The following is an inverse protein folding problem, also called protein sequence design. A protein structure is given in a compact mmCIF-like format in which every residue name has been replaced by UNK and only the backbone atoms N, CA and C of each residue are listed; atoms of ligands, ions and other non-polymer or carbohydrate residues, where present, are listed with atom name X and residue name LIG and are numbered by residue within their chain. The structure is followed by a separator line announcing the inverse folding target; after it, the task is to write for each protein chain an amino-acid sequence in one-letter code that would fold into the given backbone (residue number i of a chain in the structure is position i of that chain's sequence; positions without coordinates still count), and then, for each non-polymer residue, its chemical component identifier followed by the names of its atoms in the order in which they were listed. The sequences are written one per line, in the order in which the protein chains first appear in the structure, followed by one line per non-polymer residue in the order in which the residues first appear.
data_IF_416088682792
#
_entry.id   IF_416088682792
#
_cell.length_a   1.000
_cell.length_b   1.000
_cell.length_c   1.000
_cell.angle_alpha   90.00
_cell.angle_beta   90.00
_cell.angle_gamma   90.00
#
_symmetry.space_group_name_H-M   'P 1'
#
loop_
_entity.id
_entity.type
_entity.pdbx_description
1 polymer ?
#
# COMPACT_ATOMS: atom_id res chain seq x y z
N UNK A 1 -12.54 17.21 8.17
CA UNK A 1 -11.84 15.70 7.15
C UNK A 1 -12.15 15.66 6.38
N UNK A 2 -13.54 15.30 5.85
CA UNK A 2 -13.88 15.59 4.89
C UNK A 2 -15.46 16.01 4.14
N UNK A 3 -15.99 16.63 3.09
CA UNK A 3 -16.76 17.77 2.76
C UNK A 3 -17.86 16.81 2.06
N UNK A 4 -16.94 16.07 1.23
CA UNK A 4 -17.37 15.15 -0.01
C UNK A 4 -18.42 14.11 0.49
N UNK A 5 -19.87 13.83 -0.51
CA UNK A 5 -20.76 13.13 0.27
C UNK A 5 -20.28 11.94 -0.70
N UNK A 6 -20.58 10.78 0.07
CA UNK A 6 -20.69 9.27 -0.50
C UNK A 6 -18.93 8.58 0.40
N UNK A 7 -18.16 9.23 0.22
CA UNK A 7 -17.16 8.92 1.54
C UNK A 7 -17.39 8.55 2.69
N UNK A 8 -16.90 7.15 2.73
CA UNK A 8 -17.43 6.68 4.28
C UNK A 8 -15.76 7.21 5.31
N UNK A 9 -16.28 8.52 6.20
CA UNK A 9 -15.80 8.18 7.61
C UNK A 9 -15.96 7.24 8.67
N UNK A 10 -14.83 6.78 9.43
CA UNK A 10 -15.84 5.81 10.49
C UNK A 10 -16.58 6.79 11.17
N UNK A 11 -17.99 5.98 11.90
CA UNK A 11 -18.83 6.88 12.45
C UNK A 11 -18.23 7.91 13.58
N UNK A 12 -17.68 7.30 14.38
CA UNK A 12 -16.82 7.66 15.73
C UNK A 12 -16.12 8.75 15.07
N UNK A 13 -15.55 9.48 14.15
CA UNK A 13 -15.31 11.11 13.76
C UNK A 13 -16.25 11.57 13.06
N UNK A 14 -17.54 11.26 13.22
CA UNK A 14 -18.50 11.93 12.83
C UNK A 14 -19.39 12.60 13.41
N UNK A 15 -19.87 13.09 13.40
CA UNK A 15 -21.12 14.25 14.48
C UNK A 15 -22.36 14.09 13.30
N UNK A 16 -23.55 13.63 14.27
CA UNK A 16 -24.77 13.37 13.14
C UNK A 16 -26.13 14.23 14.08
N UNK A 17 -26.46 15.26 12.89
CA UNK A 17 -27.53 15.74 13.30
C UNK A 17 -29.03 14.93 13.29
N UNK A 18 -30.14 14.71 14.11
CA UNK A 18 -31.20 13.66 13.42
C UNK A 18 -32.35 14.54 14.01
N UNK A 19 -32.92 14.26 13.29
CA UNK A 19 -34.73 14.89 12.91
C UNK A 19 -35.51 14.24 13.14
N UNK A 20 -36.65 14.42 13.98
CA UNK A 20 -38.08 13.44 14.19
C UNK A 20 -38.87 14.10 12.91
N UNK A 21 -39.41 13.10 11.77
CA UNK A 21 -40.02 13.72 10.72
C UNK A 21 -41.46 13.33 11.21
N UNK A 22 -42.72 13.47 10.72
CA UNK A 22 -44.25 12.69 11.32
C UNK A 22 -44.46 12.13 9.27
N UNK A 23 -44.88 10.97 9.87
CA UNK A 23 -45.32 10.37 8.40
C UNK A 23 -46.53 9.84 8.62
N UNK A 24 -47.20 10.43 7.93
CA UNK A 24 -48.82 10.43 7.83
C UNK A 24 -49.12 9.07 7.14
N UNK A 25 -50.37 8.36 7.68
CA UNK A 25 -50.76 7.15 7.31
C UNK A 25 -51.29 6.93 5.87
N UNK A 26 -51.19 6.22 4.96
CA UNK A 26 -51.73 6.03 3.57
C UNK A 26 -52.70 6.11 3.59
N UNK A 27 -53.46 4.99 4.61
CA UNK A 27 -54.87 4.38 4.38
C UNK A 27 -55.64 4.91 6.05
N UNK A 28 -56.77 5.48 6.18
CA UNK A 28 -57.28 5.38 7.20
C UNK A 28 -57.72 4.04 8.58
N UNK A 29 -57.12 2.88 7.92
CA UNK A 29 -56.73 1.99 8.58
C UNK A 29 -55.59 1.77 9.64
N UNK A 30 -54.24 2.83 9.48
CA UNK A 30 -53.11 2.93 9.53
C UNK A 30 -52.98 4.33 10.68
N UNK A 31 -52.35 4.47 11.58
CA UNK A 31 -51.58 5.24 12.21
C UNK A 31 -50.87 5.88 11.89
N UNK A 32 -50.41 7.02 11.76
CA UNK A 32 -49.36 8.03 11.22
C UNK A 32 -47.87 7.24 12.40
N UNK A 33 -46.39 7.85 11.92
CA UNK A 33 -45.64 7.33 13.04
C UNK A 33 -44.58 8.32 13.09
N UNK A 34 -43.85 8.62 13.74
CA UNK A 34 -42.59 9.44 13.87
C UNK A 34 -41.21 8.69 13.10
N UNK A 35 -40.70 9.19 12.24
CA UNK A 35 -39.15 8.51 11.89
C UNK A 35 -38.43 9.52 12.42
N UNK A 36 -37.56 9.17 12.90
CA UNK A 36 -35.93 9.75 12.90
C UNK A 36 -35.22 9.59 11.57
N UNK A 37 -34.82 10.92 11.13
CA UNK A 37 -34.41 10.91 9.75
C UNK A 37 -32.80 11.92 9.62
N UNK A 38 -31.74 11.11 9.88
CA UNK A 38 -30.33 11.68 9.48
C UNK A 38 -30.37 13.27 8.80
N UNK A 39 -30.28 14.29 9.36
CA UNK A 39 -30.22 15.56 8.93
C UNK A 39 -28.96 15.97 8.17
N UNK A 40 -28.05 15.76 8.97
CA UNK A 40 -27.18 16.20 8.68
C UNK A 40 -25.83 15.21 9.27
N UNK A 41 -24.39 15.07 8.43
CA UNK A 41 -23.40 14.51 8.89
C UNK A 41 -22.28 15.39 8.88
N UNK A 42 -21.38 15.24 10.13
CA UNK A 42 -20.69 16.25 9.97
C UNK A 42 -18.91 15.92 10.53
N UNK A 43 -18.12 16.26 9.60
CA UNK A 43 -16.73 15.57 10.09
C UNK A 43 -16.16 15.89 11.33
N UNK A 44 -15.51 15.68 12.20
CA UNK A 44 -14.91 15.53 13.77
C UNK A 44 -13.84 16.64 13.24
N UNK A 45 -13.09 17.34 14.43
CA UNK A 45 -11.95 18.11 14.00
C UNK A 45 -10.69 17.46 13.73
N UNK A 46 -9.48 17.89 13.78
CA UNK A 46 -8.64 16.78 13.69
C UNK A 46 -7.78 16.75 14.73
N UNK A 47 -8.31 17.38 16.16
CA UNK A 47 -7.38 16.72 17.79
C UNK A 47 -8.32 15.70 17.98
N UNK A 48 -10.25 15.81 17.50
CA UNK A 48 -11.02 14.92 18.04
C UNK A 48 -10.60 13.57 17.26
N UNK A 49 -10.63 13.69 15.73
CA UNK A 49 -10.10 12.69 15.42
C UNK A 49 -8.86 11.43 15.96
N UNK A 50 -7.58 12.30 15.93
CA UNK A 50 -6.27 11.94 16.53
C UNK A 50 -6.09 11.86 17.91
N UNK A 51 -7.51 12.04 18.86
CA UNK A 51 -7.51 11.31 19.93
C UNK A 51 -8.39 10.23 20.02
N UNK A 52 -9.62 9.86 19.53
CA UNK A 52 -10.09 8.85 18.71
C UNK A 52 -9.11 7.64 18.20
N UNK A 53 -8.33 8.19 17.36
CA UNK A 53 -6.82 7.28 16.89
C UNK A 53 -6.44 6.67 17.42
N UNK A 54 -5.61 7.38 18.54
CA UNK A 54 -4.86 6.91 19.36
C UNK A 54 -5.53 6.05 20.37
N UNK A 55 -7.00 6.60 21.46
CA UNK A 55 -7.25 5.93 22.38
C UNK A 55 -7.45 4.22 21.16
N UNK A 56 -8.30 4.31 20.33
CA UNK A 56 -8.17 2.90 19.31
C UNK A 56 -7.05 2.19 19.17
N UNK A 57 -5.79 2.75 19.38
CA UNK A 57 -4.86 2.20 19.24
C UNK A 57 -4.22 1.68 20.58
N UNK A 58 -4.47 2.28 22.04
CA UNK A 58 -4.39 1.83 23.22
C UNK A 58 -5.42 0.37 23.55
N UNK A 59 -6.36 0.52 23.18
CA UNK A 59 -7.33 -0.09 23.35
C UNK A 59 -7.21 -1.38 22.38
N UNK A 60 -6.80 -1.67 21.31
CA UNK A 60 -6.17 -2.96 20.63
C UNK A 60 -4.85 -3.30 21.68
N UNK A 61 -3.81 -2.93 22.43
CA UNK A 61 -2.88 -3.73 22.79
C UNK A 61 -3.88 -4.54 24.18
N UNK A 62 -2.88 -5.68 23.97
CA UNK A 62 -3.36 -6.82 24.88
C UNK A 62 -4.86 -7.45 24.16
N UNK A 63 -5.57 -7.15 23.45
CA UNK A 63 -6.51 -7.77 23.17
C UNK A 63 -5.97 -9.26 22.28
N UNK A 64 -6.34 -10.39 22.78
CA UNK A 64 -6.33 -12.00 22.05
C UNK A 64 -7.75 -12.32 21.15
N UNK A 65 -7.12 -12.78 19.91
CA UNK A 65 -8.34 -13.62 19.07
C UNK A 65 -8.12 -15.04 19.77
N UNK A 66 -9.06 -16.03 20.18
CA UNK A 66 -9.20 -17.10 20.29
C UNK A 66 -9.84 -18.01 19.82
N UNK A 67 -9.39 -18.93 18.85
CA UNK A 67 -9.29 -19.88 18.55
C UNK A 67 -9.55 -21.07 18.44
N UNK A 68 -10.34 -22.56 18.19
CA UNK A 68 -10.04 -23.93 18.17
C UNK A 68 -9.85 -24.25 17.02
N UNK A 69 -9.10 -25.68 17.09
CA UNK A 69 -8.85 -26.11 16.02
C UNK A 69 -9.79 -27.15 15.94
N UNK A 70 -9.99 -28.38 15.34
CA UNK A 70 -10.94 -29.70 14.99
C UNK A 70 -10.62 -30.45 15.77
N UNK A 71 -9.50 -30.81 16.77
CA UNK A 71 -9.95 -31.44 17.77
C UNK A 71 -10.14 -30.65 19.22
N UNK A 72 -10.66 -29.60 18.99
CA UNK A 72 -11.17 -28.87 20.17
C UNK A 72 -10.41 -27.88 21.04
N UNK A 73 -8.90 -28.00 20.78
CA UNK A 73 -7.89 -27.54 21.76
C UNK A 73 -7.84 -25.78 21.14
N UNK A 74 -8.11 -25.09 22.39
CA UNK A 74 -8.19 -23.91 21.77
C UNK A 74 -6.75 -23.31 22.16
N UNK A 75 -6.40 -22.24 21.10
CA UNK A 75 -5.16 -21.24 21.11
C UNK A 75 -5.66 -19.47 21.05
N UNK A 76 -4.51 -18.79 21.84
CA UNK A 76 -4.60 -17.37 21.79
C UNK A 76 -3.69 -16.96 21.12
N UNK A 77 -3.77 -15.71 20.46
CA UNK A 77 -3.33 -15.39 19.76
C UNK A 77 -3.43 -13.76 19.56
N UNK A 78 -2.08 -12.97 19.87
CA UNK A 78 -2.37 -11.42 20.06
C UNK A 78 -3.06 -10.80 18.87
N UNK A 79 -3.55 -9.71 18.83
CA UNK A 79 -3.94 -9.21 17.61
C UNK A 79 -3.11 -7.65 17.90
N UNK A 80 -2.58 -7.72 16.20
CA UNK A 80 -1.42 -6.83 16.44
C UNK A 80 -2.36 -5.81 15.30
N UNK A 81 -2.14 -4.57 15.54
CA UNK A 81 -3.18 -3.31 14.79
C UNK A 81 -1.65 -3.19 13.55
N UNK A 82 -1.96 -1.93 12.17
CA UNK A 82 -1.40 -2.06 11.57
C UNK A 82 -0.75 -0.56 11.71
N UNK A 83 -0.21 -0.26 12.92
CA UNK A 83 0.06 0.70 13.51
C UNK A 83 1.38 0.90 14.05
N UNK A 84 1.32 -0.34 15.17
CA UNK A 84 2.18 -0.76 15.99
C UNK A 84 3.59 -1.23 15.22
N UNK A 85 4.56 -2.00 16.03
CA UNK A 85 6.33 -2.39 15.86
C UNK A 85 5.80 -3.45 15.06
N UNK A 86 5.12 -4.70 15.39
CA UNK A 86 4.98 -5.97 15.06
C UNK A 86 4.64 -5.77 13.15
N UNK A 87 3.99 -4.57 12.65
CA UNK A 87 3.25 -4.59 11.69
C UNK A 87 4.25 -3.57 10.64
N UNK A 88 5.14 -2.86 11.55
CA UNK A 88 6.09 -2.34 10.50
C UNK A 88 6.90 -3.57 10.49
N UNK A 89 7.84 -4.38 11.30
CA UNK A 89 8.74 -5.09 10.85
C UNK A 89 7.96 -6.36 10.06
N UNK A 90 7.15 -6.59 9.92
CA UNK A 90 6.20 -7.96 8.86
C UNK A 90 6.41 -7.13 7.82
N UNK A 91 6.36 -5.52 7.32
CA UNK A 91 6.33 -5.16 6.14
C UNK A 91 7.83 -5.10 5.47
N UNK A 92 8.63 -4.47 7.06
CA UNK A 92 10.18 -5.17 6.14
C UNK A 92 10.61 -6.14 5.67
N UNK A 93 10.40 -7.34 6.59
CA UNK A 93 10.49 -8.36 5.91
C UNK A 93 9.60 -8.63 4.44
N UNK A 94 8.98 -8.26 4.74
CA UNK A 94 8.37 -8.14 3.04
C UNK A 94 9.56 -7.30 1.63
N UNK A 95 9.39 -6.16 2.19
CA UNK A 95 10.80 -5.30 0.84
C UNK A 95 11.79 -6.41 1.23
N UNK A 96 12.70 -6.78 2.07
CA UNK A 96 13.56 -7.76 2.37
C UNK A 96 13.46 -8.99 1.09
N UNK A 97 12.55 -9.66 1.14
CA UNK A 97 11.88 -10.80 0.81
C UNK A 97 11.58 -10.58 -0.63
N UNK A 98 11.30 -9.18 -1.31
CA UNK A 98 11.18 -9.21 -2.88
C UNK A 98 12.89 -8.98 -3.30
N UNK A 99 13.93 -8.04 -2.56
CA UNK A 99 15.18 -8.31 -2.79
C UNK A 99 15.66 -9.25 -3.04
N UNK A 100 15.42 -10.00 -1.99
CA UNK A 100 15.91 -12.18 -2.30
C UNK A 100 15.14 -12.45 -3.71
N UNK A 101 13.77 -12.31 -3.80
CA UNK A 101 13.35 -13.26 -4.87
C UNK A 101 13.73 -12.16 -6.30
N UNK A 102 14.01 -11.02 -6.22
CA UNK A 102 13.99 -10.32 -7.61
C UNK A 102 16.26 -10.83 -7.82
N UNK A 103 16.38 -10.42 -6.86
CA UNK A 103 18.21 -10.00 -6.84
C UNK A 103 18.89 -11.56 -6.44
N UNK A 104 18.41 -11.85 -5.92
CA UNK A 104 19.10 -13.25 -4.97
C UNK A 104 19.30 -12.70 -3.66
N UNK A 105 20.27 -13.83 -2.95
CA UNK A 105 21.02 -13.48 -1.69
C UNK A 105 20.25 -14.57 -0.78
N UNK A 106 20.89 -14.49 0.29
CA UNK A 106 20.91 -15.28 1.79
C UNK A 106 19.60 -15.33 2.53
N UNK A 107 18.89 -16.09 2.75
CA UNK A 107 17.46 -16.11 3.62
C UNK A 107 17.83 -16.27 5.09
N UNK A 108 17.22 -15.79 6.08
CA UNK A 108 17.29 -15.72 7.47
C UNK A 108 17.51 -17.50 7.86
N UNK A 109 16.68 -18.00 7.03
CA UNK A 109 16.57 -19.53 7.40
C UNK A 109 17.71 -20.08 7.42
N UNK A 110 18.80 -19.71 6.17
CA UNK A 110 20.08 -19.76 6.45
C UNK A 110 20.30 -20.78 4.74
N UNK A 111 19.12 -20.80 4.26
CA UNK A 111 19.25 -20.86 2.88
C UNK A 111 19.62 -19.74 1.68
N UNK A 112 19.61 -20.20 0.38
CA UNK A 112 20.10 -19.08 -0.71
C UNK A 112 19.35 -18.96 -1.58
N UNK A 113 18.50 -17.30 -1.69
CA UNK A 113 17.56 -16.76 -2.93
C UNK A 113 18.10 -17.00 -4.20
N UNK A 114 17.59 -17.71 -5.14
CA UNK A 114 18.16 -17.31 -6.41
C UNK A 114 17.65 -16.33 -7.34
N UNK A 115 17.99 -15.39 -7.77
CA UNK A 115 17.28 -14.46 -8.26
C UNK A 115 16.56 -14.66 -9.84
N UNK A 116 15.22 -14.42 -9.80
CA UNK A 116 14.55 -14.29 -10.60
C UNK A 116 14.68 -13.36 -11.51
N UNK A 117 15.13 -12.41 -11.88
CA UNK A 117 15.94 -11.62 -12.76
C UNK A 117 17.17 -11.07 -13.03
N UNK A 118 17.76 -11.06 -13.86
CA UNK A 118 19.16 -11.36 -14.37
C UNK A 118 19.60 -10.02 -14.32
N UNK A 119 18.98 -8.67 -14.01
CA UNK A 119 19.58 -7.40 -14.21
C UNK A 119 18.41 -6.66 -13.35
N UNK A 120 18.17 -7.08 -12.29
CA UNK A 120 16.91 -5.94 -11.30
C UNK A 120 17.21 -4.53 -11.04
N UNK A 121 16.38 -3.87 -11.43
CA UNK A 121 16.61 -2.51 -11.19
C UNK A 121 15.20 -1.66 -10.95
N UNK A 122 15.47 -0.84 -10.08
CA UNK A 122 14.00 -0.23 -9.85
C UNK A 122 13.72 1.65 -10.06
N UNK A 123 12.51 2.25 -10.09
CA UNK A 123 12.33 3.82 -10.34
C UNK A 123 11.35 3.62 -8.79
N UNK A 124 11.42 5.29 -8.48
CA UNK A 124 10.84 5.57 -7.52
C UNK A 124 9.81 6.69 -7.87
N UNK A 125 8.81 6.47 -8.03
CA UNK A 125 8.07 7.45 -7.93
C UNK A 125 7.44 8.54 -7.40
N UNK A 126 7.21 9.61 -6.75
CA UNK A 126 6.91 10.36 -6.02
C UNK A 126 5.18 11.14 -6.54
N UNK A 127 4.83 10.79 -5.87
CA UNK A 127 3.26 12.00 -5.94
C UNK A 127 2.45 12.59 -5.12
N UNK A 128 2.56 13.63 -5.58
CA UNK A 128 2.20 14.57 -4.36
C UNK A 128 0.95 15.85 -4.91
N UNK A 129 0.65 16.27 -4.03
CA UNK A 129 -0.50 17.34 -3.85
C UNK A 129 -0.32 18.26 -3.16
N UNK A 130 -1.15 19.94 -3.48
CA UNK A 130 -1.23 21.16 -2.87
C UNK A 130 -2.36 20.38 -1.36
N UNK A 131 -1.94 21.18 -0.58
CA UNK A 131 -2.72 21.36 0.57
C UNK A 131 -3.62 22.26 0.21
N UNK A 132 -3.62 23.09 -0.30
CA UNK A 132 -3.89 24.53 -0.45
C UNK A 132 -3.79 25.04 -1.78
N UNK A 133 -4.32 24.86 -2.44
CA UNK A 133 -4.42 24.62 -4.13
C UNK A 133 -4.60 25.96 -4.29
N UNK A 134 -5.48 26.77 -3.88
CA UNK A 134 -6.36 27.79 -3.98
C UNK A 134 -6.40 29.16 -2.79
N UNK A 135 -5.58 28.52 -1.94
CA UNK A 135 -5.24 29.20 -0.73
C UNK A 135 -5.75 29.09 0.45
N UNK A 136 -6.96 28.12 0.12
CA UNK A 136 -7.87 27.70 0.95
C UNK A 136 -7.54 26.05 2.09
N UNK A 137 -7.10 25.61 2.92
CA UNK A 137 -6.68 24.29 3.51
C UNK A 137 -7.84 23.31 3.07
N UNK A 138 -7.14 21.69 2.36
CA UNK A 138 -7.93 21.17 2.27
C UNK A 138 -8.25 20.24 2.93
N UNK A 139 -9.72 20.20 3.39
CA UNK A 139 -10.02 18.51 4.06
C UNK A 139 -8.89 17.16 3.86
N UNK A 140 -8.28 16.87 4.75
CA UNK A 140 -7.09 16.10 4.56
C UNK A 140 -7.45 14.62 3.99
N UNK A 141 -8.98 13.89 4.23
CA UNK A 141 -9.24 12.99 3.68
C UNK A 141 -9.23 13.23 2.23
N UNK A 142 -10.28 13.97 1.80
CA UNK A 142 -10.07 14.28 0.38
C UNK A 142 -9.03 14.92 -0.31
N UNK A 143 -7.90 15.44 0.29
CA UNK A 143 -6.32 15.21 -0.32
C UNK A 143 -5.96 14.27 -0.53
N UNK A 144 -6.16 13.06 0.37
CA UNK A 144 -5.64 11.81 0.39
C UNK A 144 -6.27 11.41 -0.45
N UNK A 145 -7.76 11.07 -0.80
CA UNK A 145 -8.30 10.45 -1.52
C UNK A 145 -8.03 10.84 -3.21
N UNK A 146 -7.95 12.06 -3.33
CA UNK A 146 -7.41 12.55 -4.48
C UNK A 146 -6.42 11.63 -4.81
N UNK A 147 -5.09 11.58 -4.03
CA UNK A 147 -4.11 11.34 -4.49
C UNK A 147 -4.07 9.62 -5.07
N UNK A 148 -4.74 8.91 -4.10
CA UNK A 148 -4.74 7.60 -4.47
C UNK A 148 -5.92 7.09 -5.59
N UNK A 149 -7.05 7.93 -5.77
CA UNK A 149 -7.56 7.96 -6.37
C UNK A 149 -7.23 7.94 -8.03
N UNK A 150 -6.33 9.08 -8.13
CA UNK A 150 -5.07 9.39 -8.93
C UNK A 150 -4.96 8.22 -9.57
N UNK A 151 -4.45 7.16 -8.75
CA UNK A 151 -3.60 6.03 -8.88
C UNK A 151 -4.43 4.52 -9.04
N UNK A 152 -5.06 4.49 -8.66
CA UNK A 152 -5.87 3.40 -8.66
C UNK A 152 -7.27 2.96 -9.38
N UNK A 153 -7.95 4.33 -9.56
CA UNK A 153 -9.18 4.28 -10.36
C UNK A 153 -9.05 5.20 -11.59
N UNK A 154 -8.28 6.49 -11.76
CA UNK A 154 -8.48 7.38 -13.14
C UNK A 154 -6.79 7.07 -13.80
N UNK A 155 -6.70 6.12 -13.91
CA UNK A 155 -5.75 5.34 -14.90
C UNK A 155 -3.97 6.08 -14.85
N UNK A 156 -3.57 6.67 -13.95
CA UNK A 156 -2.07 6.41 -13.31
C UNK A 156 -1.64 5.20 -13.65
N UNK A 157 -2.30 4.21 -12.18
CA UNK A 157 -1.90 2.70 -12.63
C UNK A 157 -1.80 1.99 -13.73
N UNK A 158 -2.45 2.64 -15.04
CA UNK A 158 -2.86 1.83 -16.36
C UNK A 158 -1.72 2.60 -17.44
N UNK A 159 -1.52 3.84 -17.17
CA UNK A 159 -0.19 4.41 -17.89
C UNK A 159 0.82 3.60 -17.45
N UNK A 160 1.31 3.47 -16.11
CA UNK A 160 2.21 3.16 -15.30
C UNK A 160 2.78 1.48 -16.05
N UNK A 161 1.26 0.48 -15.69
CA UNK A 161 1.41 -0.70 -16.79
C UNK A 161 2.11 -0.64 -18.34
N UNK A 162 1.53 0.44 -19.26
CA UNK A 162 2.04 0.82 -20.62
C UNK A 162 2.79 1.33 -20.40
N UNK A 163 3.69 1.94 -19.45
CA UNK A 163 4.83 2.21 -19.96
C UNK A 163 5.85 0.70 -19.61
N UNK A 164 5.73 0.26 -18.82
CA UNK A 164 6.10 -0.74 -18.39
C UNK A 164 6.20 -1.70 -19.77
N UNK A 165 4.77 -1.85 -20.38
CA UNK A 165 4.84 -3.42 -20.81
C UNK A 165 5.01 -3.03 -22.97
N UNK A 166 4.29 -1.76 -22.40
CA UNK A 166 4.03 -1.61 -24.06
C UNK A 166 5.44 -0.29 -24.57
N UNK A 167 6.01 0.42 -24.16
CA UNK A 167 7.13 1.49 -23.71
C UNK A 167 8.21 0.97 -24.12
N UNK A 168 8.83 0.42 -22.49
CA UNK A 168 9.35 -0.71 -21.96
C UNK A 168 9.72 -2.16 -22.48
N UNK A 169 8.80 -2.78 -23.30
CA UNK A 169 8.47 -3.86 -23.69
C UNK A 169 8.94 -4.63 -22.77
N UNK A 170 8.67 -5.10 -21.61
CA UNK A 170 8.63 -5.71 -20.28
C UNK A 170 7.24 -6.43 -20.51
N UNK A 171 7.47 -8.09 -19.91
CA UNK A 171 6.45 -9.09 -19.63
C UNK A 171 5.84 -8.44 -18.50
N UNK A 172 4.76 -9.52 -18.10
CA UNK A 172 3.91 -8.87 -17.22
C UNK A 172 4.75 -9.99 -15.69
N UNK A 173 5.19 -10.93 -15.64
CA UNK A 173 5.85 -11.05 -14.69
C UNK A 173 7.36 -10.57 -14.47
N UNK A 174 7.99 -9.51 -15.55
CA UNK A 174 9.13 -8.62 -15.51
C UNK A 174 9.64 -7.51 -14.62
N UNK A 175 8.03 -7.42 -14.76
CA UNK A 175 7.76 -5.82 -13.63
C UNK A 175 6.65 -6.01 -12.63
N UNK A 176 6.57 -5.44 -11.63
CA UNK A 176 5.83 -5.02 -10.54
C UNK A 176 6.08 -3.48 -9.79
N UNK A 177 4.60 -3.49 -8.77
CA UNK A 177 4.81 -2.00 -8.17
C UNK A 177 4.23 -2.30 -6.52
N UNK A 178 5.61 -1.27 -6.05
CA UNK A 178 4.65 -1.30 -4.22
C UNK A 178 4.53 0.16 -4.15
N UNK A 179 3.18 0.72 -3.90
CA UNK A 179 2.78 1.47 -3.13
C UNK A 179 2.88 1.80 -1.97
N UNK A 180 3.33 2.61 -1.30
CA UNK A 180 3.31 3.34 0.20
C UNK A 180 3.19 4.58 0.17
N UNK A 181 2.61 4.83 1.10
CA UNK A 181 1.59 6.10 1.57
C UNK A 181 3.05 6.66 2.73
N UNK A 182 2.70 8.30 2.99
CA UNK A 182 3.57 8.24 3.97
C UNK A 182 3.08 10.01 4.17
N UNK A 183 3.19 10.76 5.31
CA UNK A 183 3.11 12.02 5.84
C UNK A 183 4.46 12.98 4.92
N UNK A 184 3.88 14.05 4.14
CA UNK A 184 4.64 15.15 4.02
C UNK A 184 5.68 15.37 5.84
N UNK A 185 6.62 16.18 5.37
CA UNK A 185 7.14 16.75 7.00
C UNK A 185 8.28 15.70 7.45
N UNK A 186 8.08 14.51 7.12
CA UNK A 186 8.62 13.64 7.94
C UNK A 186 10.66 13.68 7.33
N UNK A 187 11.43 14.03 8.60
CA UNK A 187 12.65 14.44 8.49
C UNK A 187 13.14 15.77 8.43
N UNK A 188 11.70 17.07 8.44
CA UNK A 188 12.62 18.33 7.82
C UNK A 188 12.01 19.04 9.36
N UNK A 189 11.32 20.22 9.54
CA UNK A 189 11.27 20.93 10.57
C UNK A 189 9.75 21.34 10.84
N UNK A 190 9.08 20.33 10.34
CA UNK A 190 7.21 19.96 10.19
C UNK A 190 6.62 21.20 9.76
N UNK A 191 7.49 22.49 9.27
CA UNK A 191 7.04 23.63 8.66
C UNK A 191 6.26 23.68 7.32
N UNK A 192 6.28 22.74 6.62
CA UNK A 192 5.71 22.34 5.98
C UNK A 192 4.67 22.99 5.24
N UNK A 193 4.23 23.57 3.94
CA UNK A 193 2.37 23.87 3.73
C UNK A 193 2.13 22.20 3.91
N UNK A 194 2.47 21.31 3.37
CA UNK A 194 1.46 19.94 3.18
C UNK A 194 1.77 19.41 4.56
N UNK A 195 2.81 19.21 5.67
CA UNK A 195 3.02 18.74 6.95
C UNK A 195 1.45 18.06 7.03
N UNK A 196 1.72 16.88 7.52
CA UNK A 196 0.94 16.01 8.14
C UNK A 196 -0.78 15.30 6.50
N UNK A 197 0.03 16.00 6.58
CA UNK A 197 -0.79 15.64 4.34
C UNK A 197 -0.04 14.16 3.81
N UNK A 198 -0.49 13.28 2.73
CA UNK A 198 -0.54 12.52 2.44
C UNK A 198 0.80 12.81 1.43
N UNK A 199 1.43 12.00 0.87
CA UNK A 199 2.01 11.48 -0.70
C UNK A 199 2.44 10.30 -0.79
N UNK A 200 2.71 9.54 -2.08
CA UNK A 200 2.21 8.49 -1.85
C UNK A 200 3.76 8.07 -3.18
N UNK A 201 4.73 7.24 -2.42
CA UNK A 201 5.73 6.70 -2.89
C UNK A 201 5.31 5.37 -3.72
N UNK A 202 5.90 5.25 -5.09
CA UNK A 202 5.13 4.17 -5.92
C UNK A 202 6.89 3.64 -6.52
N UNK A 203 7.08 2.26 -5.59
CA UNK A 203 8.18 1.54 -5.99
C UNK A 203 7.82 0.90 -7.25
N UNK A 204 8.94 0.90 -8.63
CA UNK A 204 8.61 0.59 -9.51
C UNK A 204 9.77 -0.82 -9.15
N UNK A 205 9.62 -2.02 -9.43
CA UNK A 205 10.34 -3.42 -9.68
C UNK A 205 10.74 -3.61 -11.01
N UNK A 206 11.71 -4.06 -11.62
CA UNK A 206 11.68 -4.69 -13.06
C UNK A 206 12.99 -4.93 -13.59
N UNK A 207 12.78 -6.48 -14.22
CA UNK A 207 13.78 -6.56 -14.75
C UNK A 207 14.41 -5.44 -15.97
N UNK A 208 16.07 -5.51 -15.87
CA UNK A 208 16.40 -4.24 -16.94
C UNK A 208 17.67 -4.72 -17.62
N UNK A 209 17.37 -6.19 -17.60
CA UNK A 209 18.68 -7.37 -18.45
C UNK A 209 18.79 -6.58 -20.18
N UNK A 210 17.44 -6.47 -20.51
CA UNK A 210 17.67 -5.57 -22.33
C UNK A 210 17.67 -4.03 -22.20
N UNK A 211 17.34 -3.28 -21.18
CA UNK A 211 17.17 -2.33 -21.18
C UNK A 211 18.32 -0.85 -20.25
N UNK A 212 17.99 0.13 -20.99
CA UNK A 212 18.94 0.94 -20.95
C UNK A 212 18.50 2.02 -20.11
N UNK A 213 19.13 2.72 -18.16
CA UNK A 213 18.20 2.87 -17.77
C UNK A 213 18.28 4.47 -18.21
N UNK A 214 19.06 5.44 -18.69
CA UNK A 214 19.14 6.70 -19.09
C UNK A 214 18.17 6.66 -20.00
N UNK A 215 17.57 5.97 -20.76
CA UNK A 215 16.17 5.72 -21.65
C UNK A 215 15.21 5.31 -20.63
N UNK A 216 15.35 4.89 -19.77
CA UNK A 216 14.46 4.30 -18.97
C UNK A 216 13.58 5.40 -18.40
N UNK A 217 14.39 6.56 -17.38
CA UNK A 217 13.99 7.46 -16.81
C UNK A 217 12.83 8.42 -17.75
N UNK A 218 13.49 8.87 -18.87
CA UNK A 218 12.72 9.49 -19.16
C UNK A 218 10.73 8.70 -19.42
N UNK A 219 11.07 8.01 -19.50
CA UNK A 219 9.21 7.06 -19.76
C UNK A 219 8.58 7.02 -18.98
N UNK A 220 9.13 7.32 -17.67
CA UNK A 220 8.42 7.56 -16.08
C UNK A 220 8.30 8.86 -15.99
N UNK A 221 8.36 9.69 -16.82
CA UNK A 221 7.74 11.19 -17.24
C UNK A 221 5.92 11.07 -17.63
N UNK A 222 6.06 10.23 -18.31
CA UNK A 222 4.36 10.17 -18.71
C UNK A 222 3.19 9.39 -17.99
N UNK A 223 3.82 9.21 -16.49
CA UNK A 223 3.39 8.46 -15.09
C UNK A 223 3.23 9.72 -14.44
N UNK A 224 4.25 10.94 -14.43
CA UNK A 224 4.47 12.04 -13.45
C UNK A 224 3.02 13.06 -14.23
N UNK A 225 3.49 12.92 -15.68
CA UNK A 225 2.35 13.71 -16.46
C UNK A 225 0.89 13.53 -16.49
N UNK A 226 0.55 12.01 -16.18
CA UNK A 226 -0.80 11.58 -16.11
C UNK A 226 -1.08 11.85 -14.24
N UNK A 227 -0.46 11.56 -13.63
CA UNK A 227 -0.84 12.19 -12.41
C UNK A 227 -0.95 13.61 -11.95
N UNK A 228 -0.44 14.34 -13.04
CA UNK A 228 -0.70 15.81 -12.66
C UNK A 228 -1.98 16.10 -13.60
N UNK A 229 -2.07 15.60 -14.67
CA UNK A 229 -3.58 15.60 -15.15
C UNK A 229 -4.95 15.27 -14.25
N UNK A 230 -4.51 13.86 -13.65
CA UNK A 230 -5.93 13.63 -13.17
C UNK A 230 -6.45 14.01 -11.45
N UNK A 231 -4.86 14.60 -10.75
CA UNK A 231 -5.07 14.72 -9.41
C UNK A 231 -5.23 16.33 -9.40
N UNK A 232 -6.38 16.54 -9.07
CA UNK A 232 -6.76 18.15 -9.30
C UNK A 232 -5.90 18.85 -8.27
N UNK A 233 -5.44 18.35 -7.62
CA UNK A 233 -4.79 19.07 -6.54
C UNK A 233 -2.86 19.03 -7.05
N UNK A 234 -2.58 17.99 -7.82
CA UNK A 234 -1.18 18.15 -8.23
C UNK A 234 -0.83 19.35 -9.03
N UNK A 235 0.75 19.85 -9.44
CA UNK A 235 0.89 20.29 -10.27
C UNK A 235 2.38 20.11 -10.69
N UNK A 236 2.54 21.45 -12.40
CA UNK A 236 3.62 20.32 -12.64
C UNK A 236 4.59 20.74 -12.30
N UNK A 237 5.11 22.06 -11.03
CA UNK A 237 5.91 22.65 -10.36
C UNK A 237 6.49 21.85 -9.15
N UNK A 238 5.38 21.07 -8.91
CA UNK A 238 6.05 20.12 -7.39
C UNK A 238 6.47 18.78 -8.26
N UNK A 239 6.57 18.51 -9.76
CA UNK A 239 6.95 17.55 -10.03
C UNK A 239 7.42 17.77 -11.33
N UNK A 240 8.40 18.41 -11.40
CA UNK A 240 9.23 19.32 -12.40
C UNK A 240 10.66 17.86 -12.79
N UNK A 241 10.68 17.55 -13.81
CA UNK A 241 11.76 16.59 -14.07
C UNK A 241 12.80 17.07 -15.11
N UNK A 242 12.26 18.90 -15.44
CA UNK A 242 13.13 18.74 -16.55
C UNK A 242 14.11 18.82 -16.72
N UNK A 243 14.80 18.45 -15.15
CA UNK A 243 16.49 19.17 -14.96
C UNK A 243 16.40 17.95 -14.02
N UNK A 244 16.23 16.97 -14.39
CA UNK A 244 16.68 15.74 -12.99
C UNK A 244 17.30 14.83 -13.50
N UNK A 245 18.57 14.56 -12.82
CA UNK A 245 19.21 13.15 -13.05
C UNK A 245 18.79 12.14 -12.51
N UNK A 246 18.03 10.96 -13.21
CA UNK A 246 17.51 10.40 -13.05
C UNK A 246 17.90 9.37 -11.71
N UNK A 247 19.57 8.95 -12.00
CA UNK A 247 20.74 7.92 -11.64
C UNK A 247 21.24 8.55 -10.29
N UNK A 248 21.26 10.19 -10.26
CA UNK A 248 22.00 10.53 -9.29
C UNK A 248 21.16 11.50 -8.46
N UNK A 249 19.95 11.17 -8.77
CA UNK A 249 18.67 12.87 -7.93
C UNK A 249 17.94 11.84 -7.37
N UNK A 250 18.27 11.99 -5.90
CA UNK A 250 16.95 11.17 -5.02
C UNK A 250 15.79 12.26 -4.68
N UNK A 251 16.18 13.41 -4.86
CA UNK A 251 15.18 14.40 -4.40
C UNK A 251 13.75 14.86 -5.39
N UNK A 252 14.12 14.10 -6.93
CA UNK A 252 13.10 14.39 -7.61
C UNK A 252 11.86 13.45 -7.58
N UNK A 253 10.83 13.99 -8.51
CA UNK A 253 9.98 13.04 -8.72
C UNK A 253 10.01 11.86 -9.08
N UNK A 254 11.06 11.80 -9.71
CA UNK A 254 11.30 10.24 -10.42
C UNK A 254 12.74 10.27 -10.45
N UNK A 255 13.68 9.03 -9.45
CA UNK A 255 14.68 8.29 -9.45
C UNK A 255 14.57 6.84 -9.58
N UNK A 256 15.38 7.02 -10.29
CA UNK A 256 16.04 5.10 -10.97
C UNK A 256 17.30 4.85 -9.83
N UNK A 257 17.47 3.20 -9.45
CA UNK A 257 18.50 2.50 -9.08
C UNK A 257 19.08 1.45 -9.74
N UNK A 258 20.02 1.13 -10.61
CA UNK A 258 20.90 0.20 -11.25
C UNK A 258 21.10 -1.13 -10.49
N UNK A 259 20.12 -1.07 -9.23
CA UNK A 259 20.38 -2.72 -8.43
C UNK A 259 19.41 -2.51 -7.35
N UNK A 260 18.89 -3.46 -6.60
CA UNK A 260 18.10 -3.47 -5.90
C UNK A 260 18.60 -4.22 -4.22
N UNK A 261 19.67 -4.32 -4.51
CA UNK A 261 20.94 -3.92 -3.14
C UNK A 261 20.74 -3.11 -2.47
N UNK A 262 20.38 -2.75 -1.27
CA UNK A 262 19.50 -1.79 -0.35
C UNK A 262 18.17 -1.18 -0.84
N UNK A 263 17.96 -1.61 -1.21
CA UNK A 263 16.34 -1.41 -1.53
C UNK A 263 15.34 -2.00 -0.43
N UNK A 264 15.58 -2.48 0.05
CA UNK A 264 14.74 -3.18 1.15
C UNK A 264 14.76 -2.33 2.33
N UNK A 265 15.85 -1.63 2.55
CA UNK A 265 16.23 -0.81 3.49
C UNK A 265 16.14 0.91 2.74
N UNK A 266 15.84 0.83 1.17
CA UNK A 266 15.15 2.34 1.41
C UNK A 266 14.30 2.29 1.00
N UNK A 267 13.26 1.64 0.90
CA UNK A 267 11.39 1.37 1.00
C UNK A 267 11.41 1.38 2.12
N UNK A 268 11.66 0.52 3.19
CA UNK A 268 11.54 0.58 4.70
C UNK A 268 12.03 1.96 5.47
N UNK A 269 13.16 3.04 4.71
CA UNK A 269 13.17 4.25 5.44
C UNK A 269 12.33 5.24 5.47
N UNK A 270 11.35 4.85 4.19
CA UNK A 270 9.93 5.41 3.56
C UNK A 270 8.97 5.04 4.39
N UNK A 271 9.10 3.70 4.80
CA UNK A 271 8.20 3.01 5.30
C UNK A 271 8.02 3.24 6.93
N UNK A 272 8.75 4.49 7.10
CA UNK A 272 9.05 5.12 8.64
C UNK A 272 9.80 4.87 9.62
N UNK A 273 10.74 4.29 9.00
CA UNK A 273 12.13 4.05 9.74
C UNK A 273 12.62 3.80 10.89
N UNK A 274 11.11 2.95 11.80
CA UNK A 274 11.22 2.97 13.45
C UNK A 274 9.88 1.80 13.21
N UNK A 275 10.44 0.97 13.87
CA UNK A 275 10.10 -0.41 14.51
C UNK A 275 9.54 0.36 15.72
N UNK A 276 9.79 1.73 16.29
CA UNK A 276 9.48 2.05 17.40
C UNK A 276 7.61 1.84 17.44
N UNK A 277 6.83 2.28 19.06
CA UNK A 277 6.05 2.10 19.22
C UNK A 277 4.82 3.13 18.44
N UNK A 278 3.88 3.32 18.49
CA UNK A 278 3.26 4.34 17.71
C UNK A 278 3.22 6.28 18.27
N UNK A 279 3.42 5.81 19.96
CA UNK A 279 3.28 6.91 20.26
C UNK A 279 4.37 7.71 21.09
N UNK A 280 5.94 7.22 20.22
CA UNK A 280 7.20 7.72 20.13
C UNK A 280 7.27 8.47 18.68
N UNK A 281 6.30 8.41 17.86
CA UNK A 281 6.17 8.54 15.95
C UNK A 281 6.02 10.00 16.48
N UNK A 282 6.50 10.88 15.00
CA UNK A 282 6.44 12.58 15.12
C UNK A 282 4.57 12.91 15.12
N UNK A 283 4.93 13.79 15.40
CA UNK A 283 2.96 14.76 15.51
C UNK A 283 2.74 14.34 13.89
N UNK A 284 3.46 14.45 12.76
CA UNK A 284 3.19 14.29 11.70
C UNK A 284 2.86 13.11 10.75
N UNK A 285 3.47 12.08 11.70
CA UNK A 285 2.75 10.68 11.24
C UNK A 285 1.51 10.51 12.30
N UNK A 286 1.62 10.95 13.15
CA UNK A 286 0.07 10.56 14.34
C UNK A 286 -0.94 11.46 13.63
N UNK A 287 -0.60 12.45 13.11
CA UNK A 287 -1.56 13.41 12.66
C UNK A 287 -1.68 12.85 11.33
N UNK A 288 -1.23 12.31 10.34
CA UNK A 288 -1.31 11.53 9.00
C UNK A 288 -1.78 9.96 9.14
N UNK A 289 -1.55 9.64 10.41
CA UNK A 289 -2.16 7.95 11.08
C UNK A 289 -3.90 8.18 11.06
N UNK A 290 -4.36 8.96 11.71
CA UNK A 290 -5.44 9.76 11.96
C UNK A 290 -5.96 9.78 10.51
N UNK A 291 -5.64 10.47 9.56
CA UNK A 291 -6.44 10.36 8.48
C UNK A 291 -6.73 9.19 7.94
N UNK A 292 -5.71 7.96 7.93
CA UNK A 292 -5.96 6.78 7.03
C UNK A 292 -6.85 6.12 8.17
N UNK A 293 -6.46 5.85 9.59
CA UNK A 293 -7.71 5.20 10.50
C UNK A 293 -9.38 5.59 10.30
N UNK A 294 -9.21 6.92 9.88
CA UNK A 294 -10.63 8.06 9.75
C UNK A 294 -11.04 7.18 8.48
N UNK A 295 -10.70 7.26 7.19
CA UNK A 295 -11.01 7.23 6.43
C UNK A 295 -11.17 5.40 5.74
N UNK A 296 -10.76 4.74 6.85
CA UNK A 296 -10.56 3.45 6.87
C UNK A 296 -9.79 2.50 5.59
N UNK A 297 -9.03 3.61 5.26
CA UNK A 297 -8.00 3.65 4.25
C UNK A 297 -6.78 2.58 4.20
N UNK A 298 -5.95 2.01 3.33
CA UNK A 298 -4.70 1.01 2.98
C UNK A 298 -3.84 2.03 2.75
N UNK A 299 -2.95 2.09 3.72
CA UNK A 299 -1.40 2.62 3.34
C UNK A 299 -0.51 1.88 2.27
N UNK A 300 -0.77 0.87 2.23
CA UNK A 300 -0.29 0.19 0.83
C UNK A 300 -1.00 -0.37 0.01
N UNK A 301 -0.51 -0.80 -1.22
CA UNK A 301 -0.56 -1.39 -2.36
C UNK A 301 0.19 -2.02 -3.22
N UNK A 302 0.16 -3.02 -3.37
CA UNK A 302 0.89 -3.72 -4.56
C UNK A 302 0.44 -4.81 -5.23
N UNK A 303 1.15 -4.63 -6.88
CA UNK A 303 1.06 -5.47 -8.03
C UNK A 303 1.16 -7.09 -7.77
N UNK A 304 0.08 -7.53 -7.95
CA UNK A 304 0.09 -9.14 -7.49
C UNK A 304 1.28 -9.75 -7.95
N UNK A 305 2.20 -9.78 -8.68
CA UNK A 305 3.39 -10.37 -8.31
C UNK A 305 4.35 -10.01 -7.59
N UNK A 306 4.39 -8.85 -7.06
CA UNK A 306 5.22 -8.43 -5.80
C UNK A 306 4.95 -9.02 -4.60
N UNK A 307 3.10 -9.43 -4.47
CA UNK A 307 2.38 -10.48 -3.71
C UNK A 307 2.57 -11.65 -3.87
N UNK A 308 2.87 -12.13 -4.79
CA UNK A 308 3.45 -13.22 -5.35
C UNK A 308 4.94 -13.74 -4.62
N UNK A 309 5.71 -13.12 -5.46
CA UNK A 309 7.27 -12.76 -4.63
C UNK A 309 7.57 -12.80 -3.80
N UNK A 310 6.60 -11.86 -2.42
CA UNK A 310 6.20 -12.06 -1.16
C UNK A 310 6.48 -13.69 -0.42
N UNK A 311 5.56 -13.90 -1.43
CA UNK A 311 4.84 -15.37 -0.58
C UNK A 311 5.70 -16.57 -0.84
N UNK A 312 6.51 -16.26 -2.10
CA UNK A 312 7.15 -17.60 -2.04
C UNK A 312 8.48 -17.66 -1.25
N UNK A 313 9.18 -16.47 -1.19
CA UNK A 313 10.31 -16.33 -0.35
C UNK A 313 10.09 -16.88 1.08
N UNK A 314 8.65 -16.19 1.64
CA UNK A 314 8.07 -16.92 3.41
C UNK A 314 7.96 -18.31 2.72
N UNK A 315 7.11 -19.25 1.34
CA UNK A 315 7.10 -20.44 1.42
C UNK A 315 8.40 -20.95 1.43
N UNK A 316 9.81 -20.79 0.87
CA UNK A 316 10.56 -21.73 0.85
C UNK A 316 11.41 -21.41 2.52
N UNK A 317 11.56 -20.20 3.14
CA UNK A 317 12.03 -19.97 4.28
C UNK A 317 10.91 -20.92 5.81
N UNK A 318 9.53 -21.43 5.26
CA UNK A 318 8.82 -22.54 6.07
C UNK A 318 9.70 -23.89 5.76
N UNK A 319 10.03 -24.15 4.57
CA UNK A 319 10.67 -25.35 3.95
C UNK A 319 11.60 -25.41 4.46
N UNK A 320 12.80 -24.45 4.81
CA UNK A 320 13.97 -24.52 5.43
C UNK A 320 14.54 -24.38 7.19
N UNK A 321 12.85 -23.99 7.26
CA UNK A 321 13.00 -23.95 8.89
C UNK A 321 12.46 -25.28 10.12
N UNK A 322 13.52 -25.64 10.64
CA UNK A 322 13.22 -27.15 11.91
C UNK A 322 11.75 -26.57 12.19
N UNK A 323 11.38 -25.46 12.74
CA UNK A 323 10.40 -25.57 13.60
C UNK A 323 8.96 -25.20 12.39
N UNK A 324 8.82 -25.40 11.28
CA UNK A 324 7.51 -25.90 10.33
C UNK A 324 7.59 -27.05 10.02
N UNK A 325 6.30 -27.63 9.57
CA UNK A 325 5.79 -28.81 9.24
C UNK A 325 5.88 -29.18 7.65
N UNK A 326 6.58 -27.91 6.94
CA UNK A 326 6.41 -28.10 5.84
C UNK A 326 8.06 -28.27 5.41
N UNK A 327 7.85 -29.60 4.54
CA UNK A 327 8.92 -30.21 3.61
C UNK A 327 9.07 -29.29 2.38
N UNK A 328 8.34 -29.22 1.37
CA UNK A 328 8.25 -29.38 0.33
C UNK A 328 8.75 -27.96 0.24
N UNK A 329 9.91 -27.43 -0.79
CA UNK A 329 10.04 -26.12 -0.90
C UNK A 329 9.43 -25.53 -1.84
N UNK A 330 9.43 -23.96 -2.11
CA UNK A 330 8.50 -23.28 -3.18
C UNK A 330 8.62 -24.27 -4.22
N UNK A 331 7.51 -23.91 -5.30
CA UNK A 331 7.13 -24.36 -6.21
C UNK A 331 7.61 -25.96 -6.36
N UNK A 332 8.58 -26.96 -5.55
CA UNK A 332 8.53 -28.56 -5.70
C UNK A 332 7.23 -29.06 -6.14
N UNK A 333 6.18 -28.75 -5.17
CA UNK A 333 4.55 -29.32 -5.54
C UNK A 333 3.68 -28.04 -6.11
N UNK A 334 3.18 -28.54 -7.08
CA UNK A 334 2.48 -27.50 -8.15
C UNK A 334 0.85 -28.35 -7.80
N UNK A 335 -0.25 -27.33 -7.90
CA UNK A 335 -1.26 -27.59 -8.02
C UNK A 335 -1.97 -26.80 -9.49
N UNK A 336 -2.89 -27.12 -10.18
CA UNK A 336 -3.47 -25.78 -11.12
C UNK A 336 -4.55 -25.31 -10.08
N UNK A 337 -4.75 -23.99 -10.46
CA UNK A 337 -5.42 -22.97 -9.92
C UNK A 337 -6.35 -22.51 -10.77
N UNK A 338 -7.80 -22.20 -10.81
CA UNK A 338 -8.81 -22.03 -11.54
C UNK A 338 -9.13 -20.64 -11.08
N UNK A 339 -8.43 -19.55 -10.33
CA UNK A 339 -8.27 -18.35 -9.82
C UNK A 339 -8.08 -16.99 -11.03
N UNK A 340 -8.06 -16.06 -10.75
CA UNK A 340 -7.50 -14.88 -11.70
C UNK A 340 -5.78 -15.05 -11.27
N UNK A 341 -5.33 -15.61 -12.15
CA UNK A 341 -4.19 -15.54 -12.23
C UNK A 341 -2.87 -16.57 -12.98
N UNK A 342 -2.00 -16.75 -12.53
CA UNK A 342 -0.80 -18.23 -12.97
C UNK A 342 -1.50 -19.47 -13.10
N UNK A 343 -1.86 -19.92 -13.68
CA UNK A 343 -2.61 -21.29 -13.46
C UNK A 343 -2.01 -22.42 -12.87
N UNK A 344 -0.34 -22.36 -12.76
CA UNK A 344 0.43 -23.14 -12.39
C UNK A 344 0.97 -22.55 -11.11
N UNK A 345 0.21 -22.87 -9.93
CA UNK A 345 1.09 -22.14 -8.22
C UNK A 345 1.50 -23.42 -7.43
N UNK A 346 1.95 -22.96 -6.51
CA UNK A 346 2.65 -23.89 -5.36
C UNK A 346 1.59 -23.93 -4.57
N UNK A 347 1.85 -25.45 -4.60
CA UNK A 347 0.76 -26.25 -3.72
C UNK A 347 0.64 -25.35 -2.06
N UNK A 348 1.68 -25.52 -1.59
CA UNK A 348 1.91 -24.71 -0.22
C UNK A 348 1.52 -22.97 0.35
N UNK A 349 1.84 -22.41 -0.74
CA UNK A 349 1.18 -21.09 -0.70
C UNK A 349 0.39 -20.56 -1.88
N UNK A 350 0.13 -21.05 -2.65
CA UNK A 350 -0.65 -20.35 -3.69
C UNK A 350 0.12 -19.28 -4.48
N UNK A 351 1.42 -19.19 -4.74
CA UNK A 351 1.82 -18.56 -5.69
C UNK A 351 2.37 -19.09 -6.92
N UNK A 352 2.52 -18.26 -7.99
CA UNK A 352 3.13 -18.73 -9.34
C UNK A 352 4.40 -17.91 -9.32
N UNK A 353 4.98 -17.31 -8.43
CA UNK A 353 6.08 -16.75 -8.72
C UNK A 353 7.43 -17.58 -8.81
N UNK A 354 8.03 -17.50 -10.06
CA UNK A 354 9.10 -18.35 -10.71
C UNK A 354 8.70 -20.19 -10.68
N UNK A 355 7.23 -19.52 -11.36
CA UNK A 355 7.28 -21.61 -12.02
C UNK A 355 6.82 -21.19 -12.83
N UNK A 356 7.07 -22.42 -13.60
CA UNK A 356 7.10 -22.84 -14.46
C UNK A 356 5.54 -23.24 -14.99
N UNK A 357 4.55 -22.15 -16.31
CA UNK A 357 3.21 -22.23 -15.97
C UNK A 357 2.92 -23.57 -16.90
N UNK A 358 3.94 -24.41 -17.37
CA UNK A 358 3.85 -25.56 -18.99
C UNK A 358 4.06 -27.09 -17.73
N UNK A 359 4.22 -26.60 -16.39
CA UNK A 359 4.48 -27.78 -15.86
C UNK A 359 3.50 -28.91 -15.50
N UNK A 360 1.86 -28.10 -15.36
CA UNK A 360 0.62 -28.92 -15.21
C UNK A 360 -0.18 -28.18 -16.37
N UNK A 361 -1.30 -29.63 -17.21
CA UNK A 361 -1.95 -29.77 -18.40
C UNK A 361 -3.08 -28.83 -17.31
N UNK A 362 -4.24 -27.77 -18.07
CA UNK A 362 -5.37 -27.55 -17.51
C UNK A 362 -6.59 -29.08 -17.49
N UNK A 363 -6.71 -29.14 -16.38
CA UNK A 363 -7.71 -30.20 -15.56
C UNK A 363 -8.37 -30.24 -16.95
N UNK A 364 -9.09 -31.61 -17.33
CA UNK A 364 -10.09 -32.26 -18.17
C UNK A 364 -11.74 -31.97 -17.73
#
# INVERSE_FOLDING_TARGET
MCETHGRNLRRIVTEADWRDTYVEAESPMENGFYVTELEKRRAATWADALSAFLTSHVDYKGLLARFANDDGDEFELPLTDAWGETYSRKQYARALALQRQMGGGERPSGGEAVAAWGSPATAMLTFTASSVPNGERLPPVEHTDALHDAFSYDGVRDTLRNTMEYHLGLDADEWGYWLQAEPHGMGGDGSGMNACYSHLHVGVYFDAADLDLEVVGPEFERVIDKHVEECEYASFSAHDYRNTDYLNDSDGCISLNAGVENMGSYLAAYMGGYTEELLDKPVEYLAWGAIYWSAARRRTSRSKIVTEAIKADACEQRAESSESNQTDAHGEAVVWNDGRGPDVVCACCNSGWAIDQDRLDEPV
#
